data_IF_743643829328
#
_entry.id   IF_743643829328
#
_cell.length_a   1.000
_cell.length_b   1.000
_cell.length_c   1.000
_cell.angle_alpha   90.00
_cell.angle_beta   90.00
_cell.angle_gamma   90.00
#
_symmetry.space_group_name_H-M   'P 1'
#
loop_
_entity.id
_entity.type
_entity.pdbx_description
1 polymer ?
#
# COMPACT_ATOMS: atom_id res chain seq x y z
N UNK A 1 -24.65 -1.26 0.68
CA UNK A 1 -22.88 -1.04 0.25
C UNK A 1 -22.23 -0.90 1.18
N UNK A 2 -21.67 -2.11 1.15
CA UNK A 2 -20.68 -2.30 2.40
C UNK A 2 -18.62 -2.00 2.51
N UNK A 3 -18.82 -0.89 1.39
CA UNK A 3 -17.99 -0.19 1.84
C UNK A 3 -16.39 -0.93 0.88
N UNK A 4 -15.45 0.03 0.90
CA UNK A 4 -13.67 0.11 0.16
C UNK A 4 -13.15 -1.14 1.16
N UNK A 5 -13.07 -1.70 2.15
CA UNK A 5 -12.15 -2.74 2.77
C UNK A 5 -13.10 -3.85 2.40
N UNK A 6 -14.45 -4.03 3.03
CA UNK A 6 -15.42 -5.55 2.84
C UNK A 6 -15.09 -6.10 0.90
N UNK A 7 -14.78 -4.73 -0.03
CA UNK A 7 -15.03 -5.31 -1.52
C UNK A 7 -13.32 -5.35 -1.65
N UNK A 8 -12.65 -4.82 -1.14
CA UNK A 8 -11.17 -5.52 -1.08
C UNK A 8 -11.09 -6.60 -0.83
N UNK A 9 -11.52 -7.26 0.81
CA UNK A 9 -11.32 -8.50 1.36
C UNK A 9 -11.91 -9.90 0.38
N UNK A 10 -13.11 -9.34 -0.41
CA UNK A 10 -14.43 -10.09 -0.84
C UNK A 10 -13.17 -10.72 -2.42
N UNK A 11 -12.41 -9.51 -2.90
CA UNK A 11 -11.95 -9.44 -4.07
C UNK A 11 -10.55 -10.08 -3.68
N UNK A 12 -9.82 -10.15 -2.90
CA UNK A 12 -8.99 -11.34 -1.97
C UNK A 12 -9.05 -12.54 -2.00
N UNK A 13 -10.58 -13.21 -1.60
CA UNK A 13 -10.85 -14.54 -1.05
C UNK A 13 -11.07 -14.69 -2.82
N UNK A 14 -10.91 -14.31 -4.01
CA UNK A 14 -10.78 -15.04 -5.08
C UNK A 14 -9.39 -15.09 -6.14
N UNK A 15 -8.64 -14.17 -5.37
CA UNK A 15 -7.37 -14.21 -5.91
C UNK A 15 -6.59 -15.55 -5.92
N UNK A 16 -6.09 -16.33 -7.27
CA UNK A 16 -5.64 -17.17 -7.33
C UNK A 16 -3.84 -17.32 -7.53
N UNK A 17 -3.52 -16.02 -8.09
CA UNK A 17 -1.95 -15.08 -8.32
C UNK A 17 -0.94 -15.47 -6.98
N UNK A 18 -0.01 -15.27 -7.01
CA UNK A 18 1.37 -15.30 -6.27
C UNK A 18 1.41 -13.92 -5.72
N UNK A 19 1.19 -12.86 -6.65
CA UNK A 19 0.71 -11.64 -5.66
C UNK A 19 -0.52 -10.78 -6.11
N UNK A 20 -1.00 -10.07 -5.12
CA UNK A 20 -2.29 -9.31 -5.19
C UNK A 20 -2.05 -8.37 -5.45
N UNK A 21 -2.22 -7.21 -6.16
CA UNK A 21 -2.24 -5.85 -6.33
C UNK A 21 -3.99 -4.99 -6.57
N UNK A 22 -3.69 -4.09 -5.29
CA UNK A 22 -5.25 -3.47 -5.32
C UNK A 22 -4.81 -2.05 -5.78
N UNK A 23 -5.95 -1.71 -6.48
CA UNK A 23 -6.01 -0.13 -7.45
C UNK A 23 -6.89 0.96 -7.12
N UNK A 24 -7.54 1.23 -7.07
CA UNK A 24 -8.39 2.36 -6.99
C UNK A 24 -8.80 2.77 -8.27
N UNK A 25 -10.06 2.65 -8.58
CA UNK A 25 -11.11 2.96 -9.86
C UNK A 25 -10.72 4.24 -10.55
N UNK A 26 -9.85 5.14 -9.87
CA UNK A 26 -9.77 6.48 -10.28
C UNK A 26 -8.18 6.99 -10.26
N UNK A 27 -7.14 5.68 -10.91
CA UNK A 27 -5.75 6.06 -11.01
C UNK A 27 -5.43 5.82 -12.53
N UNK A 28 -4.15 6.35 -13.42
CA UNK A 28 -3.51 6.22 -14.28
C UNK A 28 -2.36 5.56 -13.98
N UNK A 29 -1.97 4.58 -14.49
CA UNK A 29 -0.73 3.59 -14.81
C UNK A 29 0.54 3.71 -15.96
N UNK A 30 1.42 3.92 -15.17
CA UNK A 30 2.47 4.75 -16.33
C UNK A 30 3.41 3.49 -16.70
N UNK A 31 4.58 3.59 -17.64
CA UNK A 31 4.77 2.48 -18.31
C UNK A 31 5.73 2.04 -17.38
N UNK A 32 5.76 0.59 -17.45
CA UNK A 32 6.48 -0.15 -16.49
C UNK A 32 6.40 -0.15 -15.27
N UNK A 33 4.99 0.30 -14.50
CA UNK A 33 4.71 0.60 -13.38
C UNK A 33 4.71 -0.61 -12.29
N UNK A 34 4.40 -1.73 -13.00
CA UNK A 34 4.10 -3.11 -12.57
C UNK A 34 5.24 -3.93 -11.73
N UNK A 35 6.48 -3.80 -13.06
CA UNK A 35 7.42 -4.93 -12.77
C UNK A 35 8.30 -4.26 -11.49
N UNK A 36 8.98 -3.09 -11.41
CA UNK A 36 9.48 -3.04 -10.31
C UNK A 36 8.80 -3.47 -8.96
N UNK A 37 7.32 -3.48 -8.84
CA UNK A 37 6.71 -4.10 -7.38
C UNK A 37 6.63 -4.82 -7.29
N UNK A 38 7.09 -6.03 -8.44
CA UNK A 38 6.82 -7.62 -8.32
C UNK A 38 8.00 -8.14 -8.36
N UNK A 39 9.01 -7.19 -8.66
CA UNK A 39 10.50 -7.36 -8.33
C UNK A 39 10.91 -7.35 -6.90
N UNK A 40 10.65 -6.34 -6.06
CA UNK A 40 10.75 -5.85 -5.09
C UNK A 40 10.08 -7.32 -3.80
N UNK A 41 9.03 -7.48 -3.77
CA UNK A 41 7.70 -8.62 -3.69
C UNK A 41 8.79 -9.61 -3.41
N UNK A 42 9.61 -10.12 -4.98
CA UNK A 42 10.37 -11.34 -5.37
C UNK A 42 11.61 -10.91 -4.25
N UNK A 43 11.92 -10.47 -4.27
CA UNK A 43 13.74 -10.19 -3.39
C UNK A 43 12.85 -10.37 -1.66
N UNK A 44 11.76 -9.79 -1.19
CA UNK A 44 11.44 -10.01 -0.32
C UNK A 44 9.86 -10.28 0.15
N UNK A 45 9.59 -11.56 0.20
CA UNK A 45 7.67 -11.68 0.02
C UNK A 45 6.95 -10.65 1.57
N UNK A 46 7.27 -10.84 2.16
CA UNK A 46 7.01 -9.78 3.34
C UNK A 46 6.55 -8.29 3.45
N UNK A 47 7.17 -8.26 2.23
CA UNK A 47 7.03 -6.52 1.99
C UNK A 47 5.75 -6.06 1.10
N UNK A 48 5.29 -5.17 1.61
CA UNK A 48 3.95 -4.67 1.05
C UNK A 48 4.75 -3.22 0.25
N UNK A 49 4.72 -3.38 -0.89
CA UNK A 49 5.10 -2.68 -2.13
C UNK A 49 4.34 -1.32 -2.90
N UNK A 50 4.59 -0.11 -2.62
CA UNK A 50 3.48 0.79 -3.18
C UNK A 50 4.27 1.91 -4.32
N UNK A 51 3.75 1.82 -5.27
CA UNK A 51 4.54 2.84 -6.65
C UNK A 51 4.63 4.25 -5.43
N UNK A 52 5.27 5.19 -6.37
CA UNK A 52 5.37 6.52 -6.40
C UNK A 52 3.98 6.75 -6.64
N UNK A 53 3.24 8.09 -6.29
CA UNK A 53 2.11 8.68 -6.51
C UNK A 53 2.37 10.16 -7.32
N UNK A 54 2.19 10.51 -8.53
CA UNK A 54 1.68 11.19 -9.42
C UNK A 54 0.20 11.81 -9.24
N UNK A 55 0.18 13.12 -10.03
CA UNK A 55 -1.29 13.72 -9.78
C UNK A 55 -2.24 13.81 -10.63
N UNK A 56 -3.48 12.92 -10.98
CA UNK A 56 -3.96 13.23 -12.35
C UNK A 56 -4.71 14.42 -11.58
N UNK A 57 -4.83 15.88 -12.09
CA UNK A 57 -5.67 16.59 -12.30
C UNK A 57 -7.69 16.45 -12.70
N UNK A 58 -8.05 16.38 -11.43
CA UNK A 58 -9.45 16.40 -11.45
C UNK A 58 -10.61 16.64 -12.31
N UNK A 59 -10.18 17.60 -12.88
CA UNK A 59 -11.03 18.27 -13.88
C UNK A 59 -10.46 18.36 -15.41
N UNK A 60 -9.20 18.30 -15.35
CA UNK A 60 -8.65 18.81 -16.47
C UNK A 60 -7.71 17.37 -17.16
N UNK A 61 -7.96 16.21 -16.57
CA UNK A 61 -7.34 15.07 -16.55
C UNK A 61 -6.59 14.91 -17.12
N UNK A 62 -5.39 16.41 -16.80
CA UNK A 62 -3.54 16.20 -17.04
C UNK A 62 -2.68 15.28 -15.71
N UNK A 63 -2.07 14.58 -16.61
CA UNK A 63 -1.17 14.02 -16.02
C UNK A 63 -0.17 14.58 -15.24
N UNK A 64 0.08 14.89 -14.04
CA UNK A 64 1.14 15.42 -13.37
C UNK A 64 2.26 14.70 -12.85
N UNK A 65 3.54 14.78 -13.59
CA UNK A 65 4.44 13.59 -13.01
C UNK A 65 5.16 14.85 -12.15
N UNK A 66 5.52 13.59 -10.68
CA UNK A 66 6.25 14.12 -9.52
C UNK A 66 7.61 13.69 -9.83
N UNK A 67 8.62 14.20 -10.16
CA UNK A 67 10.47 14.15 -9.76
C UNK A 67 10.44 12.74 -8.86
N UNK A 68 11.24 11.76 -8.77
CA UNK A 68 11.81 11.33 -7.69
C UNK A 68 12.51 11.79 -6.67
N UNK A 69 13.09 13.03 -6.31
CA UNK A 69 13.90 13.80 -5.64
C UNK A 69 12.62 14.68 -4.98
N UNK A 70 11.20 14.96 -5.38
CA UNK A 70 10.18 15.45 -4.69
C UNK A 70 9.60 14.57 -4.03
N UNK A 71 9.15 13.68 -4.26
CA UNK A 71 8.60 12.22 -3.49
C UNK A 71 8.46 12.52 -2.15
N UNK A 72 7.86 12.40 -1.60
CA UNK A 72 7.08 12.16 0.04
C UNK A 72 6.78 10.86 0.55
N UNK A 73 7.06 10.51 1.52
CA UNK A 73 6.47 9.43 2.44
C UNK A 73 5.22 9.63 2.99
N UNK A 74 4.53 8.59 2.89
CA UNK A 74 3.01 8.27 4.13
C UNK A 74 3.39 8.35 4.80
N UNK A 75 3.16 9.46 5.52
CA UNK A 75 3.01 9.30 7.57
C UNK A 75 1.23 9.48 8.07
N UNK A 76 1.48 9.89 8.92
CA UNK A 76 0.14 10.23 9.88
C UNK A 76 0.52 11.09 11.79
N UNK A 77 -0.75 11.77 11.89
CA UNK A 77 -0.52 12.44 12.83
C UNK A 77 -1.13 11.84 14.10
N UNK A 78 -0.49 12.08 14.90
CA UNK A 78 -1.07 11.63 16.56
C UNK A 78 -2.90 11.52 16.85
N UNK A 79 -3.40 12.20 15.96
CA UNK A 79 -5.06 12.04 15.71
C UNK A 79 -5.56 11.15 14.87
N UNK A 80 -4.09 10.31 14.55
CA UNK A 80 -4.41 8.94 13.47
C UNK A 80 -4.99 9.61 12.37
N UNK A 81 -4.36 10.85 11.69
CA UNK A 81 -5.02 11.46 10.39
C UNK A 81 -3.50 11.08 9.11
N UNK A 82 -3.99 10.96 8.02
CA UNK A 82 -3.04 10.58 7.20
C UNK A 82 -2.24 11.89 7.22
N UNK A 83 -1.05 12.15 6.63
CA UNK A 83 -0.04 13.18 6.46
C UNK A 83 1.12 12.82 5.31
N UNK A 84 0.92 13.70 4.60
CA UNK A 84 2.57 13.45 4.21
C UNK A 84 3.94 13.97 5.04
N UNK A 85 5.24 13.56 5.04
CA UNK A 85 6.14 13.42 5.46
C UNK A 85 6.95 13.30 4.73
N UNK A 86 8.25 14.68 5.04
CA UNK A 86 10.05 14.25 4.15
C UNK A 86 9.98 13.37 4.33
N UNK A 87 10.94 12.90 2.94
CA UNK A 87 12.00 11.79 2.89
C UNK A 87 13.05 12.56 4.22
N UNK A 88 13.27 11.76 5.03
CA UNK A 88 14.43 11.94 6.21
C UNK A 88 15.90 12.10 5.46
N UNK A 89 16.68 13.02 5.84
CA UNK A 89 18.14 12.87 5.53
C UNK A 89 18.51 11.65 6.09
N UNK A 90 20.13 10.87 5.19
CA UNK A 90 20.34 9.62 5.22
C UNK A 90 20.95 10.07 6.57
N UNK A 91 19.96 8.82 7.54
CA UNK A 91 21.17 9.09 9.27
C UNK A 91 21.94 7.98 9.33
N UNK A 92 22.51 7.48 7.88
CA UNK A 92 23.81 6.15 7.39
C UNK A 92 22.65 5.36 6.99
N UNK A 93 21.57 5.40 6.51
CA UNK A 93 21.12 4.04 6.52
C UNK A 93 20.85 3.92 4.47
N UNK A 94 21.84 3.72 3.79
CA UNK A 94 22.12 2.75 2.86
C UNK A 94 20.87 3.09 1.33
N UNK A 95 20.53 4.26 1.18
CA UNK A 95 20.34 4.90 0.04
C UNK A 95 21.22 4.90 -1.06
N UNK A 96 21.87 4.07 -1.77
CA UNK A 96 22.98 4.27 -3.25
C UNK A 96 22.64 4.59 -3.95
N UNK A 97 21.29 4.87 -4.75
CA UNK A 97 20.90 5.70 -5.97
C UNK A 97 19.26 5.66 -5.77
N UNK A 98 18.62 6.78 -6.70
CA UNK A 98 17.25 7.42 -6.44
C UNK A 98 16.03 6.23 -6.29
N UNK A 99 16.81 5.26 -6.94
CA UNK A 99 15.51 4.04 -7.67
C UNK A 99 15.63 3.29 -6.37
N UNK A 100 16.24 3.32 -5.30
CA UNK A 100 16.46 2.26 -3.75
C UNK A 100 14.74 2.60 -3.35
N UNK A 101 14.04 1.28 -3.21
CA UNK A 101 13.19 1.58 -2.42
C UNK A 101 13.22 2.51 -0.96
N UNK A 102 11.85 2.90 -0.68
CA UNK A 102 11.88 3.84 0.53
C UNK A 102 11.01 3.74 1.63
N UNK A 103 11.34 2.83 2.77
CA UNK A 103 10.82 3.08 4.24
C UNK A 103 9.15 4.16 4.40
N UNK A 104 8.22 3.55 4.09
CA UNK A 104 7.17 4.65 4.54
C UNK A 104 6.40 3.93 5.57
N UNK A 105 6.21 5.08 6.89
CA UNK A 105 5.67 4.53 7.81
C UNK A 105 3.99 4.11 7.72
N UNK A 106 3.38 4.45 6.95
CA UNK A 106 1.87 3.86 6.42
C UNK A 106 1.75 4.23 4.61
N UNK A 107 0.61 3.41 3.94
CA UNK A 107 0.12 4.20 2.56
C UNK A 107 -0.90 4.82 2.50
N UNK A 108 -0.80 5.33 1.35
CA UNK A 108 -2.01 6.32 0.85
C UNK A 108 -3.21 5.14 0.53
N UNK A 109 -2.95 4.25 0.32
CA UNK A 109 -4.20 3.45 -0.13
C UNK A 109 -4.85 3.49 -1.29
N UNK A 110 -4.13 3.95 -2.51
CA UNK A 110 -5.03 4.19 -3.86
C UNK A 110 -4.23 3.04 -4.44
N UNK A 111 -2.94 2.36 -4.18
CA UNK A 111 -2.44 1.22 -5.28
C UNK A 111 -1.59 0.47 -4.15
N UNK A 112 -1.52 -0.10 -3.67
CA UNK A 112 -0.42 -1.31 -3.18
C UNK A 112 -0.16 -3.09 -3.93
N UNK A 113 0.89 -3.03 -3.43
CA UNK A 113 1.39 -4.40 -3.99
C UNK A 113 1.64 -5.11 -3.30
N UNK A 114 1.46 -6.80 -2.78
CA UNK A 114 1.80 -7.94 -1.70
C UNK A 114 2.06 -9.19 -2.19
N UNK A 115 2.92 -10.06 -1.82
CA UNK A 115 2.61 -11.22 -2.47
C UNK A 115 1.49 -12.11 -1.58
N UNK A 116 0.52 -13.05 -2.31
CA UNK A 116 -1.04 -13.22 -1.38
C UNK A 116 -0.58 -13.85 -0.16
N UNK A 117 0.80 -14.77 -0.10
CA UNK A 117 1.24 -15.38 1.23
C UNK A 117 1.31 -14.18 2.15
N UNK A 118 1.75 -12.86 1.84
CA UNK A 118 1.63 -11.69 3.12
C UNK A 118 0.80 -11.54 3.25
N UNK A 119 -0.27 -11.51 2.68
CA UNK A 119 -1.37 -10.50 2.82
C UNK A 119 -2.43 -11.81 3.93
N UNK A 120 -2.38 -12.89 3.51
CA UNK A 120 -3.29 -13.68 4.24
C UNK A 120 -2.57 -13.56 5.60
N UNK A 121 -1.30 -13.70 5.75
CA UNK A 121 -0.43 -14.12 6.88
C UNK A 121 -0.55 -12.47 7.65
N UNK A 122 -0.66 -11.67 7.09
CA UNK A 122 -1.12 -10.10 7.72
C UNK A 122 -2.74 -10.05 8.26
N UNK A 123 -3.51 -11.09 8.15
CA UNK A 123 -5.14 -11.33 8.35
C UNK A 123 -5.99 -10.56 7.19
N UNK A 124 -5.23 -9.90 6.31
CA UNK A 124 -6.07 -8.89 5.61
C UNK A 124 -6.11 -7.51 5.92
N UNK A 125 -6.91 -6.78 5.34
CA UNK A 125 -7.75 -5.59 5.83
C UNK A 125 -8.41 -6.63 7.10
N UNK A 126 -8.89 -5.01 8.27
CA UNK A 126 -9.97 -5.95 9.17
C UNK A 126 -11.31 -5.52 8.53
N UNK A 127 -12.22 -6.81 9.07
CA UNK A 127 -13.39 -6.70 8.18
C UNK A 127 -14.35 -5.72 8.82
N UNK A 128 -14.17 -5.55 10.04
CA UNK A 128 -14.82 -4.41 11.23
C UNK A 128 -14.44 -3.08 10.79
N UNK A 129 -14.01 -3.14 10.03
CA UNK A 129 -13.48 -1.11 9.46
C UNK A 129 -14.63 -0.93 8.45
N UNK A 130 -15.87 -0.18 8.56
CA UNK A 130 -16.39 0.23 7.66
C UNK A 130 -16.48 1.74 6.63
N UNK A 131 -16.99 1.16 4.94
CA UNK A 131 -17.13 1.95 4.53
C UNK A 131 -15.88 2.55 3.94
N UNK A 132 -15.30 3.44 4.64
CA UNK A 132 -13.99 4.31 4.10
C UNK A 132 -12.83 4.73 5.17
N UNK A 133 -11.31 4.52 5.34
CA UNK A 133 -10.44 4.92 5.83
C UNK A 133 -9.89 4.25 7.45
N UNK A 134 -8.81 4.66 7.97
CA UNK A 134 -7.69 4.21 8.93
C UNK A 134 -7.65 2.61 8.09
N UNK A 135 -7.82 1.77 7.42
CA UNK A 135 -7.63 0.87 6.44
C UNK A 135 -6.13 0.93 6.15
N UNK A 136 -5.59 1.92 5.47
CA UNK A 136 -4.55 2.47 5.63
C UNK A 136 -3.36 2.91 6.56
N UNK A 137 -3.31 3.18 7.86
CA UNK A 137 -2.82 2.77 9.05
C UNK A 137 -3.11 1.57 9.38
N UNK A 138 -4.33 0.79 9.63
CA UNK A 138 -4.53 -0.52 10.02
C UNK A 138 -2.86 -1.18 9.30
N UNK A 139 -3.44 -1.74 8.02
CA UNK A 139 -2.49 -2.30 7.38
C UNK A 139 -1.22 -2.56 7.22
N UNK A 140 -0.65 -0.58 7.33
CA UNK A 140 0.51 -0.57 7.78
C UNK A 140 0.90 -1.00 8.75
N UNK A 141 0.74 -0.53 10.05
CA UNK A 141 0.82 -0.88 11.66
C UNK A 141 1.25 -2.65 11.53
N UNK A 142 0.08 -3.28 10.75
CA UNK A 142 0.27 -4.67 10.76
C UNK A 142 1.51 -5.07 10.12
N UNK A 143 2.19 -4.74 8.77
CA UNK A 143 3.57 -4.95 8.45
C UNK A 143 4.36 -4.64 8.60
N UNK A 144 4.35 -3.10 9.83
CA UNK A 144 5.66 -3.41 10.02
C UNK A 144 5.70 -4.04 11.93
N UNK A 145 4.67 -4.12 12.49
CA UNK A 145 4.79 -4.79 13.84
C UNK A 145 5.12 -6.67 13.88
N UNK A 146 4.28 -6.68 12.70
CA UNK A 146 4.58 -8.41 12.27
C UNK A 146 5.81 -8.96 11.23
N UNK A 147 7.01 -7.97 11.69
CA UNK A 147 8.19 -8.36 10.52
C UNK A 147 8.22 -7.91 9.57
N UNK A 148 7.13 -7.25 8.93
CA UNK A 148 7.50 -6.82 7.25
C UNK A 148 7.63 -5.52 6.97
N UNK A 149 7.75 -5.04 5.81
CA UNK A 149 8.50 -3.50 5.93
C UNK A 149 6.98 -3.14 4.53
N UNK A 150 7.06 -1.73 4.53
CA UNK A 150 6.42 -0.79 3.79
C UNK A 150 7.26 0.00 2.61
N UNK A 151 7.36 -0.29 1.35
CA UNK A 151 8.09 0.41 0.76
C UNK A 151 7.33 1.38 -0.42
N UNK A 152 8.00 2.29 -0.65
CA UNK A 152 7.45 3.21 -1.94
C UNK A 152 8.20 2.80 -2.82
N UNK A 153 8.38 2.08 -4.13
CA UNK A 153 9.33 1.91 -4.85
C UNK A 153 8.86 3.31 -6.18
N UNK A 154 10.14 3.71 -6.05
CA UNK A 154 10.66 5.31 -7.05
C UNK A 154 10.49 4.66 -8.77
N UNK A 155 10.95 3.76 -8.78
CA UNK A 155 10.77 3.33 -10.54
C UNK A 155 9.38 3.04 -10.82
N UNK A 156 8.21 2.45 -10.10
CA UNK A 156 7.04 2.41 -10.16
C UNK A 156 6.26 3.58 -9.98
N UNK A 157 5.33 4.33 -11.29
CA UNK A 157 4.66 5.44 -11.13
C UNK A 157 2.96 4.91 -10.92
N UNK A 158 2.00 5.80 -10.91
CA UNK A 158 0.76 5.68 -11.10
C UNK A 158 0.75 7.21 -10.36
N UNK A 159 -0.81 7.74 -11.29
CA UNK A 159 -1.09 8.80 -11.38
C UNK A 159 -2.27 8.89 -10.72
N UNK A 160 -2.93 9.56 -9.37
CA UNK A 160 -4.08 8.96 -8.78
C UNK A 160 -4.71 10.40 -8.51
N UNK A 161 -6.26 10.80 -9.07
CA UNK A 161 -7.40 11.54 -8.84
C UNK A 161 -7.54 12.12 -7.81
N UNK A 162 -6.90 12.91 -7.16
CA UNK A 162 -7.85 13.65 -5.72
C UNK A 162 -8.82 14.49 -6.05
N UNK A 163 -9.90 14.33 -5.72
CA UNK A 163 -10.77 15.04 -5.38
C UNK A 163 -11.05 15.94 -3.88
N UNK A 164 -11.59 17.24 -4.42
CA UNK A 164 -11.94 17.81 -2.96
C UNK A 164 -13.08 17.27 -2.04
N UNK A 165 -13.87 16.83 -2.45
CA UNK A 165 -14.75 16.60 -1.95
C UNK A 165 -15.22 14.71 -2.26
N UNK A 166 -15.64 13.99 -1.21
CA UNK A 166 -16.21 12.94 -1.39
C UNK A 166 -16.99 12.78 -2.13
N UNK A 167 -17.66 11.91 -3.28
CA UNK A 167 -18.48 11.61 -4.35
C UNK A 167 -19.75 11.16 -4.21
N UNK A 168 -19.63 10.43 -2.43
CA UNK A 168 -20.85 9.45 -2.16
C UNK A 168 -21.02 9.51 -0.45
N UNK A 169 -22.36 9.05 -0.33
CA UNK A 169 -22.44 9.64 0.68
C UNK A 169 -22.13 8.18 2.30
N UNK A 170 -22.10 8.66 3.18
CA UNK A 170 -21.44 8.11 4.36
C UNK A 170 -22.88 6.92 5.07
N UNK A 171 -23.87 7.43 4.25
CA UNK A 171 -25.45 6.11 5.25
C UNK A 171 -25.38 7.51 6.56
N UNK A 172 -26.11 5.92 7.28
CA UNK A 172 -26.05 6.11 8.42
C UNK A 172 -24.88 6.02 9.89
N UNK A 173 -23.75 5.36 9.34
CA UNK A 173 -22.37 5.34 9.81
C UNK A 173 -21.98 6.52 10.42
N UNK A 174 -22.21 6.34 11.47
CA UNK A 174 -21.49 8.30 12.06
C UNK A 174 -19.98 7.57 11.95
N UNK A 175 -19.42 8.82 11.72
CA UNK A 175 -17.36 8.97 11.61
C UNK A 175 -16.89 8.06 12.72
N UNK A 176 -15.93 7.73 12.42
CA UNK A 176 -14.70 6.88 13.37
C UNK A 176 -15.00 6.77 14.98
N UNK A 177 -16.07 6.02 15.34
CA UNK A 177 -16.23 5.62 16.86
C UNK A 177 -16.45 4.29 17.33
N UNK A 178 -15.87 2.94 16.33
CA UNK A 178 -15.18 1.93 17.33
C UNK A 178 -14.22 2.46 17.36
N UNK A 179 -13.84 1.95 18.86
CA UNK A 179 -12.56 1.82 19.56
C UNK A 179 -11.92 0.12 18.54
N UNK A 180 -11.43 0.38 17.40
CA UNK A 180 -10.74 -0.39 16.76
C UNK A 180 -9.36 -0.77 17.67
N UNK A 181 -9.45 -1.17 19.00
CA UNK A 181 -8.73 -1.74 19.82
C UNK A 181 -7.55 -2.60 18.28
N UNK A 182 -6.52 -1.80 17.83
CA UNK A 182 -5.35 -2.54 17.03
C UNK A 182 -5.18 -3.87 18.03
N UNK A 183 -5.57 -5.02 17.60
CA UNK A 183 -5.29 -6.79 18.45
C UNK A 183 -4.50 -7.03 17.35
N UNK A 184 -3.07 -6.53 17.86
CA UNK A 184 -1.87 -7.15 17.76
C UNK A 184 -1.81 -8.50 17.77
N UNK A 185 -1.74 -9.81 16.86
CA UNK A 185 -1.12 -11.05 16.82
C UNK A 185 -0.19 -11.10 18.36
N UNK A 186 -0.29 -11.60 19.18
CA UNK A 186 0.59 -12.30 20.16
C UNK A 186 1.42 -13.74 19.26
N UNK A 187 2.82 -13.72 18.86
CA UNK A 187 3.20 -14.85 18.99
C UNK A 187 4.94 -15.24 18.30
N UNK A 188 5.24 -15.66 19.23
CA UNK A 188 6.44 -16.12 19.39
C UNK A 188 7.77 -16.27 18.11
N UNK A 189 9.08 -15.71 18.33
CA UNK A 189 9.98 -15.50 18.32
C UNK A 189 10.88 -17.03 17.81
N UNK A 190 10.81 -17.05 16.13
CA UNK A 190 11.84 -18.33 15.86
C UNK A 190 12.52 -17.46 14.55
N UNK A 191 14.25 -17.37 14.60
CA UNK A 191 14.83 -16.75 13.74
C UNK A 191 15.29 -18.09 12.47
N UNK A 192 15.14 -17.48 11.22
CA UNK A 192 15.92 -18.54 10.47
C UNK A 192 16.56 -17.49 9.11
N UNK A 193 17.55 -17.58 8.55
CA UNK A 193 18.73 -16.97 8.10
C UNK A 193 18.09 -17.64 6.64
N UNK A 194 17.89 -16.85 5.74
CA UNK A 194 18.07 -17.45 4.48
C UNK A 194 18.93 -16.84 3.64
N UNK A 195 19.85 -17.42 2.73
CA UNK A 195 20.96 -17.30 1.41
C UNK A 195 20.07 -17.37 0.44
N UNK A 196 20.17 -16.49 -0.64
CA UNK A 196 19.52 -16.97 -2.21
C UNK A 196 20.06 -16.16 -3.33
N UNK A 197 20.53 -16.79 -4.15
CA UNK A 197 20.86 -16.49 -5.88
C UNK A 197 19.51 -16.21 -6.31
N UNK A 198 19.50 -15.57 -7.60
CA UNK A 198 18.72 -14.90 -8.52
C UNK A 198 18.29 -15.90 -9.65
N UNK A 199 16.61 -16.34 -9.62
CA UNK A 199 15.78 -17.22 -10.60
C UNK A 199 15.03 -16.16 -10.87
N UNK A 200 14.62 -16.33 -12.71
CA UNK A 200 13.93 -15.56 -13.09
C UNK A 200 12.50 -16.15 -13.13
N UNK A 201 11.64 -15.80 -12.48
CA UNK A 201 10.07 -16.55 -11.94
C UNK A 201 9.06 -15.68 -12.50
N UNK A 202 8.40 -15.96 -13.47
CA UNK A 202 7.20 -15.85 -13.95
C UNK A 202 5.80 -15.72 -13.12
N UNK A 203 5.30 -13.94 -12.44
CA UNK A 203 4.42 -14.16 -11.81
C UNK A 203 3.40 -13.79 -12.88
N UNK A 204 1.98 -14.73 -11.60
CA UNK A 204 0.74 -15.16 -12.07
C UNK A 204 -0.06 -13.41 -11.15
N UNK A 205 -0.50 -12.65 -11.61
CA UNK A 205 -1.24 -11.69 -10.87
C UNK A 205 -2.25 -11.27 -10.95
N UNK A 206 -2.91 -10.90 -9.82
CA UNK A 206 -4.44 -10.26 -9.50
C UNK A 206 -4.90 -8.95 -9.55
N UNK A 207 -5.43 -8.50 -10.52
CA UNK A 207 -5.72 -6.80 -9.96
C UNK A 207 -7.39 -6.98 -9.56
N UNK A 208 -7.28 -6.00 -7.83
CA UNK A 208 -7.86 -5.82 -7.59
C UNK A 208 -8.40 -4.15 -7.39
N UNK A 209 -9.77 -3.91 -8.76
CA UNK A 209 -10.15 -2.87 -8.91
C UNK A 209 -11.04 -2.63 -8.11
N UNK A 210 -11.31 -1.44 -7.19
CA UNK A 210 -12.78 -0.79 -6.17
C UNK A 210 -13.12 0.59 -6.89
N UNK A 211 -14.31 0.76 -6.88
CA UNK A 211 -15.03 1.37 -7.98
C UNK A 211 -15.82 2.03 -6.60
#
# INVERSE_FOLDING_TARGET
RKGLIAARNFGFQHVTAEVVVFLDAHVEVNKGWLEPLLHRIQQNDKVIAVPATDILDWQTFKYNFIPNNKHQRCGFQFDMRYSWIGIPKPDGITRKTWADPIDTPVHMGCCLASSRKNFERLGGYDPDLEIWGCENLELSFKAWMCGGRLEIIPCSHIAHMFRPKFPYSWGNSHTFTKETVLELPRFGWTSTRFSSKIVFQTYRINLILVT
#
